data_IF_658816343842
#
_entry.id   IF_658816343842
#
_cell.length_a   1.000
_cell.length_b   1.000
_cell.length_c   1.000
_cell.angle_alpha   90.00
_cell.angle_beta   90.00
_cell.angle_gamma   90.00
#
_symmetry.space_group_name_H-M   'P 1'
#
loop_
_entity.id
_entity.type
_entity.pdbx_description
1 polymer ?
#
# COMPACT_ATOMS: atom_id res chain seq x y z
N UNK A 1 -10.00 -9.48 3.85
CA UNK A 1 -8.35 -9.09 4.17
C UNK A 1 -8.09 -8.83 2.92
N UNK A 2 -7.09 -7.22 2.87
CA UNK A 2 -6.97 -6.97 1.68
C UNK A 2 -5.33 -6.89 1.83
N UNK A 3 -4.67 -6.99 1.09
CA UNK A 3 -2.85 -6.52 1.16
C UNK A 3 -2.76 -5.02 0.04
N UNK A 4 -1.86 -4.65 0.76
CA UNK A 4 -1.25 -3.49 -0.13
C UNK A 4 0.07 -3.31 -0.06
N UNK A 5 0.46 -3.64 -1.82
CA UNK A 5 1.43 -3.53 -2.42
C UNK A 5 2.16 -1.96 -2.58
N UNK A 6 3.57 -1.82 -2.27
CA UNK A 6 4.37 -1.16 -2.78
C UNK A 6 5.04 -0.51 -4.47
N UNK A 7 4.47 0.01 -5.19
CA UNK A 7 5.28 0.06 -5.92
C UNK A 7 7.06 -0.21 -5.94
N UNK A 8 7.64 -0.86 -7.34
CA UNK A 8 9.08 -0.84 -7.51
C UNK A 8 9.50 0.53 -7.76
N UNK A 9 8.66 1.46 -8.49
CA UNK A 9 8.53 2.96 -8.76
C UNK A 9 8.32 4.05 -7.96
N UNK A 10 9.16 4.80 -7.70
CA UNK A 10 8.68 5.89 -6.90
C UNK A 10 6.43 6.55 -7.16
N UNK A 11 6.28 5.52 -6.29
CA UNK A 11 4.52 6.07 -6.24
C UNK A 11 4.55 7.25 -4.84
N UNK A 12 5.44 7.52 -4.81
CA UNK A 12 5.52 8.98 -3.64
C UNK A 12 4.10 9.60 -3.05
N UNK A 13 2.77 9.07 -3.84
CA UNK A 13 1.40 9.57 -3.69
C UNK A 13 2.01 11.05 -4.24
N UNK A 14 0.67 11.79 -4.88
CA UNK A 14 0.67 13.31 -5.11
C UNK A 14 0.36 13.78 -3.48
N UNK A 15 1.65 14.12 -3.01
CA UNK A 15 1.23 15.16 -2.01
C UNK A 15 -0.08 16.21 -1.76
N UNK A 16 -0.35 16.44 -2.69
CA UNK A 16 -1.48 17.30 -3.04
C UNK A 16 -2.89 16.17 -2.63
N UNK A 17 -2.76 15.49 -2.28
CA UNK A 17 -4.13 14.26 -2.47
C UNK A 17 -4.51 13.98 -0.62
N UNK A 18 -3.89 14.89 0.07
CA UNK A 18 -4.53 15.00 1.35
C UNK A 18 -3.21 13.23 2.26
N UNK A 19 -2.46 13.78 2.62
CA UNK A 19 -1.66 13.43 3.38
C UNK A 19 -2.14 12.40 4.20
N UNK A 20 -2.30 11.10 4.15
CA UNK A 20 -2.92 10.29 5.00
C UNK A 20 -1.19 9.70 5.33
N UNK A 21 -1.52 9.97 7.04
CA UNK A 21 -0.16 9.24 8.07
C UNK A 21 0.23 7.95 7.39
N UNK A 22 1.27 7.80 7.07
CA UNK A 22 1.73 6.49 7.08
C UNK A 22 1.23 5.44 5.55
N UNK A 23 0.34 6.19 4.74
CA UNK A 23 -0.20 5.76 3.29
C UNK A 23 1.42 5.22 2.49
N UNK A 24 2.41 6.45 2.44
CA UNK A 24 3.47 6.49 1.32
C UNK A 24 4.99 5.92 2.59
N UNK A 25 5.45 5.04 2.29
CA UNK A 25 7.16 4.34 2.43
C UNK A 25 7.93 5.84 2.76
N UNK A 26 8.50 6.26 3.54
CA UNK A 26 9.95 7.14 4.01
C UNK A 26 10.71 6.93 2.53
N UNK A 27 11.13 8.20 2.13
CA UNK A 27 12.02 8.36 1.12
C UNK A 27 13.23 7.71 1.60
N UNK A 28 13.61 6.46 0.45
CA UNK A 28 14.99 5.81 1.02
C UNK A 28 16.53 7.14 0.60
N UNK A 29 17.31 7.25 1.06
CA UNK A 29 18.43 7.47 1.09
C UNK A 29 19.04 7.15 -0.30
N UNK A 30 19.59 8.22 -1.31
CA UNK A 30 20.58 8.11 -2.15
C UNK A 30 21.72 7.28 -1.90
N UNK A 31 22.16 6.24 -3.12
CA UNK A 31 21.23 5.78 -4.04
C UNK A 31 20.80 4.80 -4.18
N UNK A 32 20.01 4.57 -2.62
CA UNK A 32 19.40 3.48 -2.82
C UNK A 32 17.81 3.13 -3.62
N UNK A 33 17.42 2.48 -4.81
CA UNK A 33 16.10 2.44 -5.33
C UNK A 33 15.08 3.14 -4.24
N UNK A 34 13.50 3.57 -4.90
CA UNK A 34 12.53 3.69 -3.89
C UNK A 34 12.11 2.97 -3.07
N UNK A 35 11.89 1.43 -3.47
CA UNK A 35 11.90 0.20 -2.67
C UNK A 35 13.20 0.02 -1.72
N UNK A 36 13.91 0.70 -1.72
CA UNK A 36 15.22 0.26 -0.28
C UNK A 36 15.84 -1.02 -0.71
N UNK A 37 15.59 -1.46 -2.29
CA UNK A 37 16.71 -3.09 -2.48
C UNK A 37 15.56 -3.69 -2.39
N UNK A 38 14.31 -3.84 -1.56
CA UNK A 38 13.98 -4.92 -1.08
C UNK A 38 13.51 -5.54 -2.14
N UNK A 39 13.63 -6.65 -2.70
CA UNK A 39 12.83 -8.02 -3.00
C UNK A 39 11.91 -7.81 -2.39
N UNK A 40 10.82 -7.54 -2.65
CA UNK A 40 9.11 -7.75 -2.01
C UNK A 40 8.64 -9.51 -2.62
N UNK A 41 9.49 -10.08 -2.77
CA UNK A 41 8.98 -11.41 -3.57
C UNK A 41 7.85 -11.99 -2.49
N UNK A 42 7.56 -11.60 -1.48
CA UNK A 42 6.54 -12.02 -0.63
C UNK A 42 4.88 -11.56 -1.15
N UNK A 43 4.80 -10.61 -1.41
CA UNK A 43 4.23 -9.37 -2.21
C UNK A 43 3.51 -10.23 -3.61
N UNK A 44 4.76 -10.23 -4.57
CA UNK A 44 4.16 -10.60 -5.55
C UNK A 44 3.63 -11.99 -5.67
N UNK A 45 4.44 -13.03 -4.76
CA UNK A 45 3.65 -14.71 -4.97
C UNK A 45 2.19 -14.50 -4.04
N UNK A 46 2.12 -13.89 -2.96
CA UNK A 46 1.13 -13.49 -2.60
C UNK A 46 0.12 -13.10 -3.52
N UNK A 47 0.47 -12.21 -4.28
CA UNK A 47 -0.85 -11.88 -5.75
C UNK A 47 -0.95 -12.79 -6.65
N UNK A 48 0.15 -13.67 -6.75
CA UNK A 48 -0.13 -15.13 -7.69
C UNK A 48 -1.14 -15.70 -7.08
N UNK A 49 -0.78 -15.96 -5.68
CA UNK A 49 -1.63 -17.10 -4.82
C UNK A 49 -3.43 -16.64 -5.24
N UNK A 50 -3.69 -14.70 -4.92
CA UNK A 50 -4.96 -14.91 -5.04
C UNK A 50 -5.69 -15.10 -6.23
N UNK A 51 -4.41 -14.25 -7.31
CA UNK A 51 -5.02 -14.57 -8.77
C UNK A 51 -5.36 -15.83 -9.02
N UNK A 52 -4.50 -16.97 -8.67
CA UNK A 52 -4.92 -18.34 -8.60
C UNK A 52 -5.68 -18.70 -8.37
N UNK A 53 -6.07 -18.53 -7.11
CA UNK A 53 -7.07 -19.05 -6.11
C UNK A 53 -8.70 -18.11 -6.78
N UNK A 54 -8.95 -17.63 -6.83
CA UNK A 54 -9.99 -16.76 -7.05
C UNK A 54 -10.59 -15.36 -7.57
N UNK A 55 -9.28 -15.44 -8.98
CA UNK A 55 -9.25 -14.14 -9.59
C UNK A 55 -9.19 -12.85 -9.07
N UNK A 56 -8.15 -12.95 -7.47
CA UNK A 56 -8.34 -11.71 -6.85
C UNK A 56 -6.94 -10.82 -7.54
N UNK A 57 -6.95 -9.56 -6.60
CA UNK A 57 -5.88 -8.80 -7.07
C UNK A 57 -5.24 -8.38 -5.78
N UNK A 58 -3.95 -7.62 -5.46
CA UNK A 58 -3.51 -7.41 -4.57
C UNK A 58 -3.70 -5.50 -5.00
N UNK A 59 -4.26 -4.74 -3.88
CA UNK A 59 -4.45 -3.24 -4.60
C UNK A 59 -3.33 -2.41 -3.79
N UNK A 60 -3.31 -1.01 -4.19
CA UNK A 60 -2.35 0.06 -3.92
C UNK A 60 -3.38 1.11 -2.38
N UNK A 61 -2.80 1.50 -2.14
CA UNK A 61 -3.81 2.25 -1.15
C UNK A 61 -4.57 3.40 -1.84
N UNK A 62 -3.92 3.85 -2.87
CA UNK A 62 -4.83 5.07 -3.72
C UNK A 62 -6.13 3.62 -4.23
N UNK A 63 -5.98 2.86 -4.92
CA UNK A 63 -7.26 1.69 -5.38
C UNK A 63 -8.25 1.78 -4.35
N UNK A 64 -7.15 1.66 -2.97
CA UNK A 64 -8.15 1.22 -1.89
C UNK A 64 -9.30 2.55 -1.49
N UNK A 65 -8.56 3.85 -1.46
CA UNK A 65 -9.04 4.87 -0.94
C UNK A 65 -10.51 5.43 -2.22
N UNK A 66 -9.85 4.84 -3.73
CA UNK A 66 -11.33 5.45 -4.13
C UNK A 66 -12.05 4.18 -4.11
N UNK A 67 -12.02 2.85 -3.81
CA UNK A 67 -13.35 1.94 -3.32
C UNK A 67 -13.92 2.47 -2.30
N UNK A 68 -13.44 2.46 -1.36
CA UNK A 68 -14.61 2.70 -0.15
C UNK A 68 -14.67 4.05 0.21
N UNK A 69 -14.19 5.05 -0.82
CA UNK A 69 -15.16 6.18 -0.88
C UNK A 69 -16.23 5.80 -1.31
N UNK A 70 -16.80 5.41 -2.35
CA UNK A 70 -17.69 4.76 -3.17
C UNK A 70 -18.66 4.38 -2.36
N UNK A 71 -18.40 3.73 -1.07
CA UNK A 71 -19.20 3.66 0.29
C UNK A 71 -19.30 4.20 1.41
N UNK A 72 -19.05 5.49 0.99
CA UNK A 72 -19.36 6.59 2.13
C UNK A 72 -17.77 6.57 3.40
N UNK A 73 -16.62 5.85 3.26
CA UNK A 73 -15.24 5.42 3.80
C UNK A 73 -14.36 6.39 3.64
N UNK A 74 -14.01 7.38 4.39
CA UNK A 74 -12.51 7.92 4.35
C UNK A 74 -11.12 7.40 5.22
N UNK A 75 -10.35 6.87 4.51
CA UNK A 75 -9.02 6.92 5.17
C UNK A 75 -8.62 7.65 6.38
N UNK A 76 -8.03 7.41 7.53
CA UNK A 76 -7.27 8.50 8.66
C UNK A 76 -6.09 8.12 8.64
N UNK A 77 -5.77 7.05 8.66
CA UNK A 77 -4.76 6.68 9.28
C UNK A 77 -4.05 4.95 8.73
N UNK A 78 -2.65 4.90 8.29
CA UNK A 78 -2.23 3.50 8.20
C UNK A 78 -0.82 3.26 8.69
N UNK A 79 -0.85 1.91 9.18
CA UNK A 79 -0.66 1.51 10.54
C UNK A 79 0.68 0.46 9.34
N UNK A 80 2.37 0.09 9.70
CA UNK A 80 2.68 -0.63 9.09
C UNK A 80 3.59 -0.21 7.96
N UNK A 81 4.32 -1.08 7.44
CA UNK A 81 5.63 -0.57 6.03
C UNK A 81 6.75 0.45 6.44
N UNK A 82 7.40 0.13 7.94
CA UNK A 82 8.61 0.89 8.09
C UNK A 82 9.47 -0.49 9.29
N UNK A 83 10.63 -0.66 8.84
CA UNK A 83 11.61 -1.71 9.44
C UNK A 83 11.15 -3.19 9.49
N UNK A 84 9.65 -3.25 9.79
CA UNK A 84 9.51 -4.57 10.14
C UNK A 84 9.11 -5.52 9.23
N UNK A 85 9.99 -5.44 8.30
CA UNK A 85 10.09 -6.06 7.07
C UNK A 85 8.55 -6.79 6.57
N UNK A 86 7.48 -6.68 7.29
CA UNK A 86 5.95 -6.92 6.63
C UNK A 86 5.64 -6.14 5.86
N UNK A 87 5.18 -6.90 4.30
CA UNK A 87 4.33 -6.50 3.64
C UNK A 87 2.75 -6.02 3.74
N UNK A 88 2.41 -6.47 5.11
CA UNK A 88 0.75 -5.97 5.09
C UNK A 88 0.81 -4.77 5.57
N UNK A 89 -0.30 -3.95 5.40
CA UNK A 89 -0.38 -2.52 5.87
C UNK A 89 -2.13 -3.02 6.73
N UNK A 90 -2.37 -2.20 7.72
CA UNK A 90 -3.40 -1.79 8.59
C UNK A 90 -3.92 -0.40 7.98
N UNK A 91 -5.02 -0.06 7.35
CA UNK A 91 -5.94 0.93 7.22
C UNK A 91 -7.11 1.34 8.46
N UNK A 92 -6.89 2.50 8.89
CA UNK A 92 -8.21 3.16 9.84
C UNK A 92 -8.69 3.76 8.61
N UNK A 93 -10.47 3.68 9.15
CA UNK A 93 -11.18 4.55 8.02
C UNK A 93 -12.24 5.24 9.19
N UNK A 94 -12.69 6.40 9.19
CA UNK A 94 -13.85 6.82 9.20
C UNK A 94 -15.30 6.72 8.34
N UNK A 95 -16.41 6.57 8.83
CA UNK A 95 -17.38 7.09 7.81
C UNK A 95 -17.81 8.42 8.25
N UNK A 96 -17.98 8.74 6.65
CA UNK A 96 -18.58 10.23 6.40
C UNK A 96 -19.72 10.75 6.35
#
# INVERSE_FOLDING_TARGET
MEIIVNHACHDLGDEDQGAVEGAYPPAHPAPLPANGGLAREDQLAMSMCVMQAANGQERTFLHLKTIVAQAGWKPVKVYGGGLDGTARKIIEFTKG
#
